data_IF_902916779257
#
_entry.id   IF_902916779257
#
_cell.length_a   1.000
_cell.length_b   1.000
_cell.length_c   1.000
_cell.angle_alpha   90.00
_cell.angle_beta   90.00
_cell.angle_gamma   90.00
#
_symmetry.space_group_name_H-M   'P 1'
#
loop_
_entity.id
_entity.type
_entity.pdbx_description
1 polymer ?
#
# COMPACT_ATOMS: atom_id res chain seq x y z
N UNK A 1 2.49 -4.78 -6.50
CA UNK A 1 3.45 -3.37 -6.82
C UNK A 1 4.74 -4.00 -7.61
N UNK A 2 5.22 -5.10 -8.35
CA UNK A 2 5.87 -5.67 -9.23
C UNK A 2 5.45 -5.20 -10.40
N UNK A 3 4.21 -5.17 -10.79
CA UNK A 3 3.50 -4.41 -12.09
C UNK A 3 3.68 -2.90 -11.96
N UNK A 4 4.37 -2.63 -11.16
CA UNK A 4 4.41 -0.81 -11.14
C UNK A 4 3.63 -0.29 -12.14
N UNK A 5 1.60 -0.36 -11.35
CA UNK A 5 0.67 0.11 -11.60
C UNK A 5 0.26 1.17 -10.69
N UNK A 6 0.62 1.93 -10.87
CA UNK A 6 0.27 2.71 -9.23
C UNK A 6 -0.67 3.81 -9.38
N UNK A 7 -1.97 3.29 -10.20
CA UNK A 7 -3.40 3.75 -10.21
C UNK A 7 -4.12 2.27 -9.51
N UNK A 8 -4.03 1.67 -9.93
CA UNK A 8 -4.86 0.04 -9.03
C UNK A 8 -4.36 0.00 -7.95
N UNK A 9 -3.19 0.26 -7.43
CA UNK A 9 -2.54 0.23 -6.20
C UNK A 9 -3.20 0.42 -5.23
N UNK A 10 -3.97 1.62 -4.92
CA UNK A 10 -4.84 2.19 -3.93
C UNK A 10 -6.39 1.70 -3.42
N UNK A 11 -6.68 1.18 -4.64
CA UNK A 11 -7.50 0.51 -4.45
C UNK A 11 -7.57 -1.55 -3.53
N UNK A 12 -6.63 -1.92 -4.02
CA UNK A 12 -5.99 -3.21 -3.48
C UNK A 12 -5.60 -2.46 -2.30
N UNK A 13 -4.88 -1.68 -1.56
CA UNK A 13 -4.56 -1.22 -0.12
C UNK A 13 -5.83 -1.13 0.69
N UNK A 14 -6.77 0.07 0.13
CA UNK A 14 -8.27 0.43 0.85
C UNK A 14 -8.77 -1.63 0.84
N UNK A 15 -8.98 -2.17 0.01
CA UNK A 15 -9.79 -3.30 0.00
C UNK A 15 -9.05 -4.40 1.40
N UNK A 16 -7.69 -4.65 1.10
CA UNK A 16 -6.99 -4.55 2.52
C UNK A 16 -6.87 -4.26 3.68
N UNK A 17 -7.23 -2.95 4.33
CA UNK A 17 -7.57 -2.31 5.24
C UNK A 17 -9.04 -3.00 5.57
N UNK A 18 -9.96 -2.85 4.90
CA UNK A 18 -11.13 -3.11 5.05
C UNK A 18 -11.23 -4.95 5.33
N UNK A 19 -10.67 -5.53 5.13
CA UNK A 19 -10.47 -6.95 5.07
C UNK A 19 -9.55 -7.29 6.55
N UNK A 20 -9.32 -6.16 7.39
CA UNK A 20 -9.09 -6.24 8.74
C UNK A 20 -7.19 -5.89 8.52
N UNK A 21 -6.50 -6.00 7.72
CA UNK A 21 -5.40 -5.95 7.05
C UNK A 21 -4.81 -4.79 8.52
N UNK A 22 -3.50 -4.69 8.86
CA UNK A 22 -2.85 -3.82 9.67
C UNK A 22 -1.99 -3.01 8.58
N UNK A 23 -2.09 -1.46 8.79
CA UNK A 23 -0.91 -1.16 7.91
C UNK A 23 0.25 -1.20 7.94
N UNK A 24 1.09 -2.12 9.36
CA UNK A 24 2.51 -2.35 9.89
C UNK A 24 2.52 -3.87 8.71
N UNK A 25 1.43 -4.24 8.31
CA UNK A 25 1.44 -5.99 7.44
C UNK A 25 1.61 -5.12 6.49
N UNK A 26 0.78 -4.22 6.11
CA UNK A 26 0.92 -3.71 4.55
C UNK A 26 2.62 -2.96 4.14
N UNK A 27 3.01 -2.44 4.95
CA UNK A 27 4.16 -1.89 4.61
C UNK A 27 5.26 -2.90 4.62
N UNK A 28 5.40 -4.42 5.97
CA UNK A 28 5.99 -5.27 5.66
C UNK A 28 5.98 -6.06 3.98
N UNK A 29 4.94 -6.18 3.78
CA UNK A 29 4.57 -6.83 2.64
C UNK A 29 5.29 -6.02 1.26
N UNK A 30 5.23 -4.75 1.29
CA UNK A 30 5.98 -4.24 0.05
C UNK A 30 7.25 -4.17 0.70
N UNK A 31 7.76 -4.69 1.69
CA UNK A 31 9.38 -4.32 2.32
C UNK A 31 9.94 -5.67 1.64
N UNK A 32 9.34 -6.78 1.73
CA UNK A 32 9.58 -7.89 1.49
C UNK A 32 9.42 -7.89 -0.22
N UNK A 33 8.56 -7.44 -0.77
CA UNK A 33 8.61 -7.02 -2.47
C UNK A 33 9.69 -6.37 -2.71
N UNK A 34 10.59 -5.68 -2.03
CA UNK A 34 11.50 -5.04 -2.39
C UNK A 34 12.64 -5.86 -3.09
N UNK A 35 13.08 -6.76 -2.56
CA UNK A 35 13.35 -8.18 -3.16
C UNK A 35 13.22 -8.75 -4.36
N UNK A 36 11.97 -8.75 -4.51
CA UNK A 36 11.48 -9.42 -5.53
C UNK A 36 11.05 -7.98 -7.05
N UNK A 37 10.75 -7.01 -6.44
CA UNK A 37 10.34 -6.16 -7.52
C UNK A 37 11.61 -4.90 -7.63
N UNK A 38 12.75 -4.95 -7.18
CA UNK A 38 13.47 -3.95 -7.20
C UNK A 38 12.99 -2.65 -6.21
N UNK A 39 13.58 -2.09 -5.80
CA UNK A 39 13.74 -0.53 -4.62
C UNK A 39 12.91 0.35 -5.47
N UNK A 40 12.93 0.51 -6.65
CA UNK A 40 12.41 2.08 -7.31
C UNK A 40 10.86 1.52 -7.09
N UNK A 41 10.08 0.50 -7.77
CA UNK A 41 9.18 0.00 -7.02
C UNK A 41 8.42 -0.15 -5.91
N UNK A 42 8.89 -0.71 -5.16
CA UNK A 42 9.17 -0.59 -3.71
C UNK A 42 8.47 0.72 -2.95
N UNK A 43 9.47 1.42 -2.88
CA UNK A 43 9.36 3.13 -2.85
C UNK A 43 8.45 3.43 -3.48
N UNK A 44 8.17 3.73 -4.79
CA UNK A 44 7.00 4.01 -5.05
C UNK A 44 5.36 3.76 -5.01
N UNK A 45 5.14 2.30 -4.00
CA UNK A 45 4.57 1.80 -3.59
C UNK A 45 4.33 2.50 -1.92
N UNK A 46 5.17 2.92 -1.22
CA UNK A 46 5.30 3.09 -0.30
C UNK A 46 4.77 4.55 0.06
N UNK A 47 5.08 4.83 -1.24
CA UNK A 47 4.93 6.71 -0.91
C UNK A 47 3.00 6.58 -1.67
N UNK A 48 2.62 5.46 -1.92
CA UNK A 48 1.06 5.43 -2.92
C UNK A 48 0.45 4.77 -1.48
N UNK A 49 0.96 3.75 -0.76
CA UNK A 49 0.73 3.43 0.39
C UNK A 49 -0.25 4.50 1.74
N UNK A 50 1.12 5.20 1.69
CA UNK A 50 1.32 6.63 2.81
C UNK A 50 -0.36 7.32 2.58
N UNK A 51 -0.13 7.83 1.25
CA UNK A 51 -1.32 8.46 0.87
C UNK A 51 -2.71 8.07 0.35
N UNK A 52 -2.28 6.52 0.54
CA UNK A 52 -3.76 5.69 0.63
C UNK A 52 -4.09 5.84 2.34
N UNK A 53 -3.02 5.58 3.17
CA UNK A 53 -3.59 5.44 4.45
C UNK A 53 -4.03 6.76 5.18
N UNK A 54 -3.71 7.95 5.03
CA UNK A 54 -4.45 9.29 5.28
C UNK A 54 -5.89 9.36 4.37
N UNK A 55 -5.87 8.98 3.19
CA UNK A 55 -7.68 9.06 2.57
C UNK A 55 -8.46 7.80 3.25
N UNK A 56 -7.60 6.76 3.81
CA UNK A 56 -9.04 5.85 4.52
C UNK A 56 -9.31 6.23 6.01
N UNK A 57 -8.25 6.89 6.46
CA UNK A 57 -8.51 7.06 7.97
C UNK A 57 -9.60 8.59 8.42
N UNK A 58 -9.27 9.32 6.78
CA UNK A 58 -10.48 10.69 6.71
C UNK A 58 -11.69 9.91 6.28
N UNK A 59 -12.06 8.86 5.81
CA UNK A 59 -13.62 8.43 5.59
C UNK A 59 -13.61 7.52 7.04
N UNK A 60 -12.78 6.80 7.57
CA UNK A 60 -13.13 5.67 8.65
C UNK A 60 -13.26 7.06 10.33
N UNK A 61 -12.81 7.97 10.34
CA UNK A 61 -12.76 8.75 11.30
C UNK A 61 -13.95 9.98 11.42
N UNK A 62 -14.86 9.57 10.42
CA UNK A 62 -16.10 10.34 10.28
C UNK A 62 -17.16 9.45 10.94
#
# INVERSE_FOLDING_TARGET
>A
IVLDKPNQLPGHITGALNYGWSKEEIVELITQMLFYGGYPTAVNSLTAAAKTFAEYDERHNK
#
